data_IF_318503392721
#
_entry.id   IF_318503392721
#
_cell.length_a   1.000
_cell.length_b   1.000
_cell.length_c   1.000
_cell.angle_alpha   90.00
_cell.angle_beta   90.00
_cell.angle_gamma   90.00
#
_symmetry.space_group_name_H-M   'P 1'
#
loop_
_entity.id
_entity.type
_entity.pdbx_description
1 polymer ?
#
# COMPACT_ATOMS: atom_id res chain seq x y z
N UNK A 1 -12.24 6.96 -17.13
CA UNK A 1 -12.23 6.72 -15.64
C UNK A 1 -13.18 5.80 -15.90
N UNK A 2 -12.45 4.42 -15.74
CA UNK A 2 -13.32 3.03 -15.12
C UNK A 2 -13.36 2.59 -13.82
N UNK A 3 -14.96 2.67 -13.73
CA UNK A 3 -15.91 2.21 -12.43
C UNK A 3 -15.11 1.58 -11.24
N UNK A 4 -14.26 0.98 -11.28
CA UNK A 4 -13.78 -0.65 -10.94
C UNK A 4 -13.65 -0.56 -9.45
N UNK A 5 -13.36 0.72 -8.37
CA UNK A 5 -12.76 0.80 -7.89
C UNK A 5 -13.34 1.60 -6.50
N UNK A 6 -14.44 1.48 -6.50
CA UNK A 6 -15.32 1.86 -5.57
C UNK A 6 -15.93 0.90 -4.62
N UNK A 7 -15.91 0.72 -3.43
CA UNK A 7 -16.42 -0.49 -2.55
C UNK A 7 -17.90 0.10 -1.66
N UNK A 8 -18.33 -0.26 -1.52
CA UNK A 8 -20.12 0.03 -0.50
C UNK A 8 -19.67 -0.26 0.76
N UNK A 9 -20.71 0.62 1.42
CA UNK A 9 -20.63 0.97 2.99
C UNK A 9 -20.05 -0.37 4.07
N UNK A 10 -19.54 -1.15 3.69
CA UNK A 10 -19.15 -2.44 4.44
C UNK A 10 -17.64 -2.91 3.77
N UNK A 11 -17.14 -2.24 2.59
CA UNK A 11 -15.81 -2.60 2.04
C UNK A 11 -15.57 -3.96 1.21
N UNK A 12 -17.09 -4.44 1.30
CA UNK A 12 -16.85 -6.00 0.54
C UNK A 12 -17.52 -5.85 -0.69
N UNK A 13 -18.60 -4.94 -0.94
CA UNK A 13 -19.47 -5.02 -2.41
C UNK A 13 -18.68 -4.25 -3.32
N UNK A 14 -18.35 -4.42 -4.27
CA UNK A 14 -18.36 -3.58 -5.71
C UNK A 14 -19.28 -2.53 -5.86
N UNK A 15 -19.02 -1.34 -6.72
CA UNK A 15 -20.01 -0.31 -7.06
C UNK A 15 -21.17 -1.01 -7.90
N UNK A 16 -20.41 -1.57 -8.66
CA UNK A 16 -21.75 -2.78 -9.76
C UNK A 16 -22.22 -3.01 -9.38
N UNK A 17 -22.14 -4.23 -8.37
CA UNK A 17 -23.13 -5.36 -7.50
C UNK A 17 -23.55 -4.04 -6.41
N UNK A 18 -23.56 -2.89 -6.16
CA UNK A 18 -24.38 -1.99 -4.90
C UNK A 18 -25.45 -1.42 -6.34
N UNK A 19 -25.20 -0.89 -7.19
CA UNK A 19 -25.86 -0.68 -8.28
C UNK A 19 -26.81 -1.49 -9.25
N UNK A 20 -26.55 -2.59 -9.34
CA UNK A 20 -27.76 -3.57 -9.47
C UNK A 20 -28.22 -4.03 -8.95
N UNK A 21 -28.03 -4.34 -7.49
CA UNK A 21 -29.01 -4.64 -6.33
C UNK A 21 -29.64 -3.23 -6.16
N UNK A 22 -29.12 -2.16 -6.07
CA UNK A 22 -30.40 -0.69 -6.34
C UNK A 22 -31.31 -0.76 -7.49
N UNK A 23 -31.00 -0.92 -8.76
CA UNK A 23 -31.84 -0.91 -10.07
C UNK A 23 -32.79 -2.02 -9.59
N UNK A 24 -32.29 -3.45 -8.98
CA UNK A 24 -33.41 -4.40 -8.81
C UNK A 24 -34.55 -4.52 -7.72
N UNK A 25 -33.96 -3.09 -6.62
CA UNK A 25 -34.67 -3.33 -6.14
C UNK A 25 -35.79 -2.09 -5.83
N UNK A 26 -34.97 -1.33 -7.16
CA UNK A 26 -36.53 -0.29 -7.77
C UNK A 26 -37.41 -0.98 -8.60
N UNK A 27 -37.31 -2.09 -9.72
CA UNK A 27 -38.04 -3.01 -10.25
C UNK A 27 -38.84 -3.45 -8.95
N UNK A 28 -38.51 -4.35 -8.27
CA UNK A 28 -39.32 -5.10 -7.37
C UNK A 28 -40.43 -4.07 -6.53
N UNK A 29 -39.60 -3.09 -6.30
CA UNK A 29 -40.72 -1.81 -5.50
C UNK A 29 -41.94 -1.89 -6.22
N UNK A 30 -41.83 -1.64 -7.40
CA UNK A 30 -43.20 -1.83 -8.73
C UNK A 30 -44.27 -2.53 -8.46
N UNK A 31 -43.92 -3.64 -7.85
CA UNK A 31 -45.29 -4.92 -7.48
C UNK A 31 -45.67 -4.13 -5.80
N UNK A 32 -46.93 -4.97 -6.09
CA UNK A 32 -47.37 -5.32 -5.16
C UNK A 32 -46.83 -6.13 -4.12
N UNK A 33 -46.57 -5.27 -2.95
CA UNK A 33 -46.30 -5.99 -1.42
C UNK A 33 -46.39 -7.79 -2.33
N UNK A 34 -47.11 -8.27 -2.25
CA UNK A 34 -47.96 -9.51 -1.87
C UNK A 34 -47.01 -10.37 -3.03
N UNK A 35 -46.90 -9.97 -4.39
CA UNK A 35 -45.99 -10.63 -5.48
C UNK A 35 -44.68 -10.04 -5.09
N UNK A 36 -44.02 -9.19 -4.49
CA UNK A 36 -42.74 -9.39 -4.67
C UNK A 36 -41.51 -10.62 -4.50
N UNK A 37 -42.18 -11.16 -3.45
CA UNK A 37 -41.82 -12.63 -3.09
C UNK A 37 -41.28 -13.41 -4.45
N UNK A 38 -42.84 -13.94 -4.28
CA UNK A 38 -42.66 -14.81 -5.44
C UNK A 38 -42.18 -14.44 -6.92
N UNK A 39 -41.74 -13.28 -7.21
CA UNK A 39 -41.29 -12.59 -8.38
C UNK A 39 -39.73 -12.62 -8.57
N UNK A 40 -39.03 -12.68 -6.94
CA UNK A 40 -37.71 -12.63 -6.78
C UNK A 40 -37.42 -13.68 -6.74
N UNK A 41 -38.09 -14.62 -6.38
CA UNK A 41 -37.98 -15.90 -6.11
C UNK A 41 -37.32 -16.82 -7.57
N UNK A 42 -38.72 -16.52 -8.48
CA UNK A 42 -38.56 -16.90 -9.94
C UNK A 42 -37.56 -16.36 -11.10
N UNK A 43 -37.29 -15.22 -10.76
CA UNK A 43 -36.45 -14.33 -11.73
C UNK A 43 -35.15 -13.88 -11.67
N UNK A 44 -34.76 -13.43 -10.38
CA UNK A 44 -33.46 -12.83 -9.93
C UNK A 44 -32.77 -13.75 -8.52
N UNK A 45 -33.45 -14.61 -7.49
CA UNK A 45 -33.13 -15.44 -7.03
C UNK A 45 -31.95 -16.14 -7.24
N UNK A 46 -31.50 -17.05 -8.17
CA UNK A 46 -30.61 -17.84 -8.75
C UNK A 46 -29.55 -16.93 -8.83
N UNK A 47 -30.00 -15.95 -9.68
CA UNK A 47 -28.62 -15.17 -10.59
C UNK A 47 -28.27 -14.16 -9.67
N UNK A 48 -28.79 -13.70 -8.66
CA UNK A 48 -28.10 -12.93 -7.59
C UNK A 48 -27.31 -13.56 -6.77
N UNK A 49 -27.85 -14.95 -6.20
CA UNK A 49 -27.14 -15.81 -5.26
C UNK A 49 -26.05 -16.54 -6.25
N UNK A 50 -26.07 -17.24 -7.30
CA UNK A 50 -24.94 -17.22 -8.03
C UNK A 50 -23.85 -16.31 -8.72
N UNK A 51 -24.13 -14.93 -9.09
CA UNK A 51 -22.89 -14.33 -9.74
C UNK A 51 -22.98 -13.01 -8.71
N UNK A 52 -23.74 -12.60 -7.59
CA UNK A 52 -23.36 -11.94 -6.69
C UNK A 52 -22.95 -12.29 -5.47
N UNK A 53 -23.95 -12.93 -4.84
CA UNK A 53 -23.69 -13.23 -3.31
C UNK A 53 -22.91 -14.26 -3.15
N UNK A 54 -22.60 -15.76 -3.72
CA UNK A 54 -21.61 -16.62 -3.55
C UNK A 54 -20.29 -16.15 -3.81
N UNK A 55 -19.97 -15.47 -4.86
CA UNK A 55 -18.65 -15.18 -5.04
C UNK A 55 -18.00 -14.35 -3.83
N UNK A 56 -19.27 -13.09 -3.40
CA UNK A 56 -18.96 -12.41 -2.60
C UNK A 56 -18.51 -13.49 -0.99
N UNK A 57 -19.18 -14.40 -1.02
CA UNK A 57 -19.06 -15.47 0.47
C UNK A 57 -17.72 -15.99 0.14
N UNK A 58 -17.12 -16.64 -0.95
CA UNK A 58 -16.13 -17.04 -1.07
C UNK A 58 -15.10 -16.04 -0.63
N UNK A 59 -15.22 -14.81 -1.52
CA UNK A 59 -14.18 -14.08 -1.05
C UNK A 59 -13.94 -13.73 0.48
N UNK A 60 -14.77 -13.40 1.18
CA UNK A 60 -15.24 -13.63 2.21
C UNK A 60 -14.48 -14.82 3.05
N UNK A 61 -14.80 -15.72 2.52
CA UNK A 61 -13.96 -16.98 3.68
C UNK A 61 -12.75 -16.94 3.09
N UNK A 62 -11.91 -16.78 1.83
CA UNK A 62 -11.00 -17.01 1.70
C UNK A 62 -10.26 -15.31 2.60
N UNK A 63 -10.56 -14.63 2.52
CA UNK A 63 -9.93 -13.41 3.48
C UNK A 63 -10.10 -13.84 4.92
N UNK A 64 -11.08 -14.76 5.39
CA UNK A 64 -11.02 -15.14 7.10
C UNK A 64 -10.02 -16.44 7.14
N UNK A 65 -9.69 -16.81 5.98
CA UNK A 65 -8.69 -18.32 6.06
C UNK A 65 -7.42 -17.28 5.68
N UNK A 66 -7.36 -16.54 5.05
CA UNK A 66 -5.76 -16.15 5.13
C UNK A 66 -5.51 -15.50 6.41
N UNK A 67 -6.37 -14.90 6.56
CA UNK A 67 -6.12 -13.74 8.52
C UNK A 67 -5.80 -14.98 9.27
N UNK A 68 -6.33 -16.31 9.30
CA UNK A 68 -5.89 -17.47 10.34
C UNK A 68 -5.16 -18.01 9.67
N UNK A 69 -4.39 -18.10 8.44
CA UNK A 69 -3.05 -18.74 8.22
C UNK A 69 -1.82 -17.32 9.01
N UNK A 70 -1.35 -18.03 10.06
CA UNK A 70 -0.14 -17.27 10.70
C UNK A 70 0.33 -17.10 9.38
N UNK A 71 1.33 -16.29 9.37
CA UNK A 71 2.11 -15.59 8.07
C UNK A 71 3.42 -16.37 8.06
N UNK A 72 2.90 -17.57 6.78
CA UNK A 72 4.21 -18.16 6.92
C UNK A 72 4.26 -17.22 5.35
N UNK A 73 5.57 -16.65 5.90
CA UNK A 73 6.33 -15.88 4.74
C UNK A 73 6.92 -16.89 3.66
N UNK A 74 6.18 -17.02 2.30
CA UNK A 74 7.09 -17.17 1.39
C UNK A 74 8.09 -16.89 0.96
N UNK A 75 9.19 -16.86 2.04
CA UNK A 75 10.42 -16.30 2.34
C UNK A 75 11.03 -17.86 0.92
N UNK A 76 11.49 -17.40 -0.35
CA UNK A 76 12.20 -18.13 -1.07
C UNK A 76 13.30 -18.76 -0.01
N UNK A 77 12.99 -20.07 0.77
CA UNK A 77 14.06 -21.22 1.05
C UNK A 77 15.02 -21.76 0.14
N UNK A 78 16.25 -19.98 0.37
CA UNK A 78 17.13 -20.50 -0.01
C UNK A 78 17.90 -20.28 1.25
N UNK A 79 18.17 -21.16 2.63
CA UNK A 79 18.63 -20.59 3.51
C UNK A 79 20.31 -20.96 4.07
N UNK A 80 20.75 -19.88 3.04
CA UNK A 80 22.19 -20.03 3.81
C UNK A 80 21.64 -18.82 4.60
N UNK A 81 22.13 -19.27 6.22
CA UNK A 81 22.17 -18.36 7.17
C UNK A 81 23.21 -17.05 6.66
N UNK A 82 22.82 -16.06 6.19
CA UNK A 82 23.22 -15.01 6.10
C UNK A 82 22.66 -14.17 7.06
N UNK A 83 23.55 -13.43 8.07
CA UNK A 83 23.59 -12.32 8.82
C UNK A 83 23.01 -11.62 7.98
N UNK A 84 21.35 -11.56 8.57
CA UNK A 84 20.84 -9.69 7.79
C UNK A 84 22.11 -8.64 8.30
N UNK A 85 22.06 -7.83 7.20
CA UNK A 85 22.67 -6.64 7.82
C UNK A 85 21.95 -5.69 8.76
N UNK A 86 22.43 -5.14 9.53
CA UNK A 86 21.91 -4.29 10.44
C UNK A 86 21.49 -2.93 9.68
N UNK A 87 20.63 -1.96 10.11
CA UNK A 87 20.32 -0.24 9.67
C UNK A 87 21.65 0.26 9.30
N UNK A 88 22.78 0.24 9.73
CA UNK A 88 23.55 1.16 10.25
C UNK A 88 24.62 0.34 9.43
N UNK A 89 24.83 -0.72 9.40
CA UNK A 89 25.66 -1.72 8.50
C UNK A 89 25.17 -1.74 6.71
N UNK A 90 24.09 -1.26 6.83
CA UNK A 90 23.11 -1.11 5.31
C UNK A 90 23.94 0.20 4.78
N UNK A 91 23.56 1.77 5.81
CA UNK A 91 24.30 2.41 6.01
C UNK A 91 25.57 2.99 5.24
N UNK A 92 26.63 1.94 6.46
CA UNK A 92 28.51 2.17 5.76
C UNK A 92 28.59 1.40 4.25
N UNK A 93 27.53 0.60 4.12
CA UNK A 93 27.61 0.07 2.56
C UNK A 93 27.29 0.55 1.66
N UNK A 94 26.29 1.80 2.11
CA UNK A 94 25.98 2.37 0.98
C UNK A 94 26.81 4.24 0.95
N UNK A 95 27.33 4.24 1.56
CA UNK A 95 28.68 5.19 1.98
C UNK A 95 29.91 5.07 1.20
N UNK A 96 29.67 3.48 1.00
CA UNK A 96 31.52 3.03 0.47
C UNK A 96 31.18 3.70 -1.29
N UNK A 97 29.96 3.60 -1.71
CA UNK A 97 29.60 3.48 -3.32
C UNK A 97 29.66 4.81 -3.19
N UNK A 98 29.40 5.94 -2.42
CA UNK A 98 29.18 7.92 -2.65
C UNK A 98 30.42 8.06 -3.25
N UNK A 99 30.22 8.76 -4.51
CA UNK A 99 31.29 9.53 -5.29
C UNK A 99 31.74 10.72 -4.31
N UNK A 100 31.90 10.34 -3.27
CA UNK A 100 32.51 11.62 -2.70
C UNK A 100 33.33 12.68 -3.26
N UNK A 101 32.08 13.31 -3.68
CA UNK A 101 32.64 15.15 -3.85
C UNK A 101 32.97 15.59 -2.48
N UNK A 102 34.65 15.44 -2.75
CA UNK A 102 35.19 15.89 -1.31
C UNK A 102 35.89 17.25 -1.41
N UNK A 103 35.46 17.93 -2.19
CA UNK A 103 35.40 19.39 -2.25
C UNK A 103 34.35 20.18 -2.43
N UNK A 104 33.92 20.56 -1.96
CA UNK A 104 32.59 21.74 -1.73
C UNK A 104 32.41 22.82 -2.43
N UNK A 105 32.21 22.96 -3.63
CA UNK A 105 31.65 24.80 -3.85
C UNK A 105 30.60 25.39 -3.46
N UNK A 106 29.74 24.39 -2.73
CA UNK A 106 28.49 24.89 -2.31
C UNK A 106 28.20 24.30 -1.34
N UNK A 107 27.95 25.30 0.13
CA UNK A 107 27.41 24.73 0.98
C UNK A 107 25.86 23.44 0.71
N UNK A 108 25.72 22.37 1.47
CA UNK A 108 24.51 21.29 1.76
C UNK A 108 24.91 20.59 0.26
N UNK A 109 25.64 20.35 -0.39
CA UNK A 109 25.52 19.97 -1.92
C UNK A 109 25.19 18.39 -1.89
N UNK A 110 25.71 17.50 -0.57
CA UNK A 110 25.38 16.49 -0.16
C UNK A 110 24.49 16.16 -0.18
N UNK A 111 23.37 16.84 0.78
CA UNK A 111 22.06 16.86 0.83
C UNK A 111 21.51 17.15 -0.12
N UNK A 112 21.64 18.57 -1.16
CA UNK A 112 20.77 18.49 -2.44
C UNK A 112 20.84 17.08 -3.30
N UNK A 113 21.89 16.33 -3.35
CA UNK A 113 22.29 15.32 -4.32
C UNK A 113 21.44 13.91 -3.68
N UNK A 114 21.62 14.19 -2.29
CA UNK A 114 20.81 13.33 -1.99
C UNK A 114 19.22 13.80 -1.92
N UNK A 115 18.45 14.57 -2.04
CA UNK A 115 17.11 15.15 -1.57
C UNK A 115 16.72 14.58 -3.32
N UNK A 116 17.46 14.94 -4.52
CA UNK A 116 17.55 14.96 -6.27
C UNK A 116 17.52 13.51 -6.13
N UNK A 117 18.57 12.61 -5.66
CA UNK A 117 18.23 11.46 -6.21
C UNK A 117 16.89 10.56 -5.11
N UNK A 118 16.49 11.31 -4.02
CA UNK A 118 15.38 10.52 -3.69
C UNK A 118 14.08 11.03 -4.73
N UNK A 119 14.21 12.12 -4.58
CA UNK A 119 13.27 12.24 -6.23
C UNK A 119 13.09 11.77 -7.42
N UNK A 120 14.41 11.55 -8.31
CA UNK A 120 14.46 10.64 -9.42
C UNK A 120 13.75 9.15 -8.86
N UNK A 121 14.28 8.63 -7.90
CA UNK A 121 14.03 7.41 -7.88
C UNK A 121 12.01 6.80 -7.58
N UNK A 122 12.01 7.53 -6.50
CA UNK A 122 10.73 8.18 -7.03
C UNK A 122 9.68 8.14 -7.67
N UNK A 123 9.90 9.00 -8.62
CA UNK A 123 9.41 9.06 -10.11
C UNK A 123 9.68 7.70 -10.86
N UNK A 124 10.70 6.80 -10.55
CA UNK A 124 10.87 5.99 -11.35
C UNK A 124 9.72 4.81 -10.90
N UNK A 125 9.94 4.38 -9.15
CA UNK A 125 8.84 3.96 -9.16
C UNK A 125 7.12 4.17 -9.22
N UNK A 126 7.12 5.37 -9.31
CA UNK A 126 5.75 5.84 -9.78
C UNK A 126 5.50 5.95 -11.05
N UNK A 127 6.41 5.75 -12.08
CA UNK A 127 6.79 5.47 -13.10
C UNK A 127 5.84 4.04 -13.52
N UNK A 128 6.75 3.15 -12.93
CA UNK A 128 6.08 1.61 -12.72
C UNK A 128 4.71 1.61 -12.67
N UNK A 129 3.99 2.19 -11.48
CA UNK A 129 3.00 2.32 -11.44
C UNK A 129 1.90 2.95 -12.79
N UNK A 130 2.58 3.68 -13.01
CA UNK A 130 1.98 4.54 -14.02
C UNK A 130 1.71 3.44 -15.48
N UNK A 131 2.35 2.75 -15.40
CA UNK A 131 2.37 1.53 -17.08
C UNK A 131 1.41 0.84 -16.57
N UNK A 132 1.43 0.05 -15.07
CA UNK A 132 0.42 -0.79 -14.68
C UNK A 132 -0.98 -0.32 -14.63
N UNK A 133 -1.22 0.61 -14.37
CA UNK A 133 -2.38 1.34 -14.01
C UNK A 133 -3.01 1.86 -15.47
N UNK A 134 -2.55 2.51 -16.45
CA UNK A 134 -2.58 3.06 -17.43
C UNK A 134 -2.49 2.75 -18.97
N UNK A 135 -1.30 1.55 -18.74
CA UNK A 135 -0.78 0.90 -20.04
C UNK A 135 -0.63 -0.55 -19.89
N UNK A 136 -1.71 -1.10 -19.01
CA UNK A 136 -1.70 -2.77 -19.22
C UNK A 136 -1.04 -3.42 -18.82
N UNK A 137 0.28 -2.96 -18.31
CA UNK A 137 1.30 -3.69 -17.79
C UNK A 137 1.10 -4.39 -16.24
N UNK A 138 1.85 -5.80 -16.41
CA UNK A 138 1.79 -6.55 -14.64
C UNK A 138 2.82 -5.63 -14.01
N UNK A 139 2.19 -6.12 -12.99
CA UNK A 139 3.03 -5.16 -11.57
C UNK A 139 4.36 -6.41 -11.52
N UNK A 140 5.76 -5.08 -11.98
CA UNK A 140 6.73 -6.20 -11.64
C UNK A 140 7.18 -5.88 -10.23
N UNK A 141 7.02 -6.85 -8.96
CA UNK A 141 7.39 -6.75 -7.91
C UNK A 141 9.09 -6.47 -7.71
N UNK A 142 9.81 -7.10 -8.56
CA UNK A 142 10.84 -7.18 -8.38
C UNK A 142 11.97 -5.80 -8.82
N UNK A 143 11.49 -5.10 -10.06
CA UNK A 143 11.73 -3.94 -10.69
C UNK A 143 11.47 -2.40 -9.10
N UNK A 144 10.00 -3.08 -8.75
CA UNK A 144 9.70 -2.27 -7.63
C UNK A 144 10.54 -1.99 -6.75
N UNK A 145 11.09 -3.31 -5.82
CA UNK A 145 11.74 -3.23 -4.87
C UNK A 145 13.00 -3.27 -5.06
N UNK A 146 13.86 -3.18 -6.33
CA UNK A 146 15.09 -2.30 -6.50
C UNK A 146 15.12 -0.92 -6.53
N UNK A 147 13.81 -0.07 -7.47
CA UNK A 147 13.24 0.93 -7.10
C UNK A 147 13.82 1.79 -5.70
N UNK A 148 12.75 0.62 -4.69
CA UNK A 148 13.29 1.16 -3.45
C UNK A 148 14.08 0.78 -2.89
N UNK A 149 15.19 0.24 -3.10
CA UNK A 149 16.57 -0.04 -2.47
C UNK A 149 17.29 1.01 -3.44
N UNK A 150 16.90 1.98 -4.50
CA UNK A 150 17.49 3.23 -4.63
C UNK A 150 16.97 4.24 -4.28
N UNK A 151 15.78 4.43 -3.50
CA UNK A 151 15.49 5.15 -2.35
C UNK A 151 16.22 5.43 -1.33
N UNK A 152 16.15 3.78 -0.90
CA UNK A 152 17.11 3.65 0.43
C UNK A 152 18.55 3.97 0.42
N UNK A 153 18.93 3.99 -0.83
CA UNK A 153 20.71 4.18 -0.78
C UNK A 153 20.44 5.86 -0.31
N UNK A 154 20.00 6.43 -1.22
CA UNK A 154 19.61 7.84 -0.96
C UNK A 154 19.53 8.37 0.37
N UNK A 155 18.17 7.97 1.08
CA UNK A 155 18.03 8.21 2.25
C UNK A 155 19.18 7.75 3.28
N UNK A 156 20.23 7.04 3.07
CA UNK A 156 21.45 6.60 3.68
C UNK A 156 22.21 7.55 3.58
N UNK A 157 22.54 8.17 2.35
CA UNK A 157 23.55 9.08 1.93
C UNK A 157 22.73 10.83 2.62
N UNK A 158 22.06 11.02 2.45
CA UNK A 158 21.08 12.32 3.28
C UNK A 158 21.00 12.21 4.53
N UNK A 159 20.93 10.57 5.01
CA UNK A 159 21.10 10.72 6.53
C UNK A 159 22.16 11.27 7.39
N UNK A 160 23.61 10.62 6.47
CA UNK A 160 25.04 11.04 6.99
C UNK A 160 25.08 12.24 6.44
N UNK A 161 25.01 12.80 5.16
CA UNK A 161 25.41 14.34 5.13
C UNK A 161 24.58 15.47 6.20
N UNK A 162 23.99 15.33 6.74
CA UNK A 162 23.03 15.81 8.06
C UNK A 162 23.40 15.38 9.48
N UNK A 163 24.42 14.22 9.44
CA UNK A 163 24.91 13.90 10.59
C UNK A 163 24.21 13.08 11.42
N UNK A 164 23.16 12.40 10.80
CA UNK A 164 22.52 11.21 11.59
C UNK A 164 22.97 9.88 10.98
N UNK A 165 22.87 9.10 11.56
CA UNK A 165 23.02 7.28 10.95
C UNK A 165 21.48 7.32 10.79
N UNK A 166 21.21 6.03 10.08
CA UNK A 166 19.78 5.84 9.50
C UNK A 166 18.83 5.51 10.50
N UNK A 167 19.67 4.22 11.51
CA UNK A 167 18.63 3.78 12.75
C UNK A 167 18.12 4.60 13.60
N UNK A 168 18.77 6.29 14.02
CA UNK A 168 18.54 6.93 14.45
C UNK A 168 17.16 7.81 14.13
N UNK A 169 17.06 7.75 12.69
CA UNK A 169 16.36 8.36 11.62
C UNK A 169 15.25 7.26 12.01
N UNK A 170 15.45 6.41 11.45
CA UNK A 170 13.71 5.57 11.51
C UNK A 170 13.02 5.26 13.37
N UNK A 171 14.05 5.19 13.84
CA UNK A 171 13.79 4.98 15.09
C UNK A 171 13.16 6.51 15.95
N UNK A 172 13.37 7.33 15.60
CA UNK A 172 12.21 9.23 15.73
C UNK A 172 10.96 8.87 14.88
N UNK A 173 11.01 8.21 13.33
CA UNK A 173 9.96 7.88 12.85
C UNK A 173 9.10 7.22 13.59
N UNK A 174 9.52 5.71 14.13
CA UNK A 174 8.90 4.57 15.27
C UNK A 174 8.32 5.54 16.51
N UNK A 175 9.24 6.19 16.93
CA UNK A 175 8.61 6.74 18.51
C UNK A 175 7.26 7.68 18.10
N UNK A 176 7.53 8.60 16.62
CA UNK A 176 6.77 9.65 16.60
C UNK A 176 5.77 9.29 16.07
N UNK A 177 5.46 8.05 15.45
CA UNK A 177 4.37 7.20 15.01
C UNK A 177 3.75 6.45 15.87
N UNK A 178 4.46 6.04 16.83
CA UNK A 178 3.73 5.35 18.29
C UNK A 178 2.93 6.22 19.08
N UNK A 179 3.63 7.29 18.96
CA UNK A 179 2.81 8.23 19.80
C UNK A 179 1.61 8.71 19.41
N UNK A 180 1.55 9.11 18.27
CA UNK A 180 0.32 9.09 16.85
C UNK A 180 -0.26 8.54 16.87
N UNK A 181 0.04 6.99 16.89
CA UNK A 181 -1.24 6.39 16.47
C UNK A 181 -0.87 5.14 17.48
N UNK A 182 -1.13 5.31 19.39
CA UNK A 182 -0.66 4.27 19.68
C UNK A 182 -1.33 2.65 19.50
N UNK A 183 -2.23 2.97 18.97
CA UNK A 183 -3.45 1.13 18.84
C UNK A 183 -3.14 1.10 17.08
N UNK A 184 -2.51 1.85 16.57
CA UNK A 184 -2.59 1.96 14.77
C UNK A 184 -3.17 2.91 14.51
N UNK A 185 -3.13 3.04 12.87
CA UNK A 185 -4.16 3.97 12.41
C UNK A 185 -4.89 4.01 12.65
N UNK A 186 -5.01 5.55 12.79
CA UNK A 186 -6.72 5.98 13.01
C UNK A 186 -6.94 7.40 12.40
N UNK A 187 -7.87 7.27 11.32
CA UNK A 187 -8.47 8.53 10.57
C UNK A 187 -8.66 9.92 11.37
N UNK A 188 -9.49 9.58 12.60
CA UNK A 188 -9.47 10.63 13.69
C UNK A 188 -8.54 11.46 14.05
N UNK A 189 -7.01 10.88 14.64
CA UNK A 189 -5.75 10.64 14.82
C UNK A 189 -5.20 11.54 13.82
N UNK A 190 -5.18 11.38 12.68
CA UNK A 190 -4.62 11.48 11.55
C UNK A 190 -4.98 12.81 11.27
N UNK A 191 -6.25 13.60 11.52
CA UNK A 191 -7.13 14.83 11.56
C UNK A 191 -7.02 15.90 12.62
N UNK A 192 -6.57 15.27 13.73
CA UNK A 192 -6.29 16.17 15.06
C UNK A 192 -5.18 15.84 15.27
N UNK A 193 -3.95 16.30 14.50
CA UNK A 193 -2.61 16.60 14.69
C UNK A 193 -2.46 17.43 16.08
N UNK A 194 -1.75 16.85 17.10
CA UNK A 194 -1.05 17.92 18.03
C UNK A 194 0.09 18.89 17.28
N UNK A 195 0.32 20.48 18.31
CA UNK A 195 0.78 21.21 17.89
C UNK A 195 1.79 20.90 17.48
N UNK A 196 2.95 20.34 18.16
CA UNK A 196 4.43 19.70 17.97
C UNK A 196 4.58 18.48 16.99
N UNK A 197 3.92 17.97 16.47
CA UNK A 197 3.87 16.63 15.59
C UNK A 197 4.04 17.10 14.69
N UNK A 198 5.68 16.80 14.33
CA UNK A 198 6.32 17.34 12.95
C UNK A 198 6.91 15.31 11.95
#
# INVERSE_FOLDING_TARGET
MTFKEFTACDGRWGMVEAMVCIDLMAEIRKLSFWKREKFWRELYEKHVLDEIVEPINQKILIDQLAARIPHTDQATTHEKEHSTMTINEYQALALRTESRITTDPVPYIRVLEGLMGLNGEAGEAIDLMKKVLFQGHEFDREHMAKELGDIAWYLAVSADAIGYDLESILQMNVDKLRARYPDGFSMEQSLHRSANDI
#
